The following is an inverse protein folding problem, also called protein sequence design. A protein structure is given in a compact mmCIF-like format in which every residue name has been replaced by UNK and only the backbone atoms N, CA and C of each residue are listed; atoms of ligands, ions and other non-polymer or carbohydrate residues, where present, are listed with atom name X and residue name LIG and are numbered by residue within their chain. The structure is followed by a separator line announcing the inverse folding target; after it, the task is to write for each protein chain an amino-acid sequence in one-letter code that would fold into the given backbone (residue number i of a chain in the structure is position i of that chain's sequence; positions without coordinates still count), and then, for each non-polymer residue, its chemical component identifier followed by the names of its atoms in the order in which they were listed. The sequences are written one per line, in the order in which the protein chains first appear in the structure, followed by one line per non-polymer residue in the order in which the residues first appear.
data_IF_953510508991
#
_entry.id   IF_953510508991
#
_cell.length_a   1.000
_cell.length_b   1.000
_cell.length_c   1.000
_cell.angle_alpha   90.00
_cell.angle_beta   90.00
_cell.angle_gamma   90.00
#
_symmetry.space_group_name_H-M   'P 1'
#
loop_
_entity.id
_entity.type
_entity.pdbx_description
1 polymer ?
#
# COMPACT_ATOMS: atom_id res chain seq x y z
N UNK A 1 -0.59 -15.39 11.66
CA UNK A 1 -1.69 -13.98 11.62
C UNK A 1 -2.24 -14.54 10.12
N UNK A 2 -3.65 -14.29 10.59
CA UNK A 2 -4.55 -14.68 9.17
C UNK A 2 -4.44 -13.40 8.61
N UNK A 3 -5.08 -13.73 7.11
CA UNK A 3 -4.87 -12.94 6.10
C UNK A 3 -6.17 -11.76 6.98
N UNK A 4 -7.20 -11.94 7.37
CA UNK A 4 -8.40 -11.11 7.37
C UNK A 4 -7.57 -10.39 8.70
N UNK A 5 -6.90 -10.81 9.37
CA UNK A 5 -6.27 -9.98 10.85
C UNK A 5 -5.44 -8.94 10.35
N UNK A 6 -4.37 -9.06 9.13
CA UNK A 6 -3.46 -8.35 8.26
C UNK A 6 -4.23 -7.11 7.91
N UNK A 7 -5.46 -7.28 7.27
CA UNK A 7 -6.60 -6.90 6.27
C UNK A 7 -6.75 -5.82 7.36
N UNK A 8 -7.28 -5.94 8.54
CA UNK A 8 -8.50 -5.56 9.67
C UNK A 8 -7.38 -4.68 10.19
N UNK A 9 -5.64 -5.00 10.38
CA UNK A 9 -4.79 -3.86 11.17
C UNK A 9 -4.71 -3.16 10.68
N UNK A 10 -4.28 -3.28 8.84
CA UNK A 10 -3.66 -2.16 8.19
C UNK A 10 -5.05 -0.89 7.86
N UNK A 11 -6.42 -2.03 7.71
CA UNK A 11 -7.67 -0.68 7.47
C UNK A 11 -7.27 -0.04 9.25
N UNK A 12 -7.41 -0.48 10.01
CA UNK A 12 -7.78 0.35 10.97
C UNK A 12 -6.41 1.16 11.31
N UNK A 13 -5.27 0.91 11.03
CA UNK A 13 -3.86 2.03 10.73
C UNK A 13 -4.48 3.18 10.19
N UNK A 14 -4.49 2.86 8.74
CA UNK A 14 -4.86 3.89 7.85
C UNK A 14 -6.25 4.52 8.45
N UNK A 15 -6.82 4.18 8.92
CA UNK A 15 -8.59 5.08 9.07
C UNK A 15 -7.96 5.53 10.30
N UNK A 16 -7.10 5.34 11.43
CA UNK A 16 -6.80 6.10 12.49
C UNK A 16 -5.30 7.27 11.73
N UNK A 17 -4.55 7.52 10.62
CA UNK A 17 -4.17 8.16 10.02
C UNK A 17 -5.01 9.44 9.85
N UNK A 18 -6.27 9.12 9.23
CA UNK A 18 -7.33 10.24 8.82
C UNK A 18 -7.99 10.39 9.49
N UNK A 19 -8.38 10.07 10.75
CA UNK A 19 -9.33 11.23 12.17
C UNK A 19 -9.16 12.35 11.81
N UNK A 20 -7.70 13.25 11.60
CA UNK A 20 -8.20 14.41 11.79
C UNK A 20 -8.23 15.18 10.38
N UNK A 21 -8.28 14.40 9.27
CA UNK A 21 -8.51 15.15 7.67
C UNK A 21 -9.96 15.16 7.40
N UNK A 22 -10.05 16.54 6.89
CA UNK A 22 -11.58 17.00 6.59
C UNK A 22 -12.61 15.45 6.36
N UNK A 23 -13.87 15.73 6.72
CA UNK A 23 -14.41 14.28 6.37
C UNK A 23 -14.61 14.34 4.80
N UNK A 24 -15.24 14.98 4.64
CA UNK A 24 -15.00 14.81 2.65
C UNK A 24 -13.92 14.12 2.09
N UNK A 25 -12.45 15.18 2.65
CA UNK A 25 -11.47 14.31 1.79
C UNK A 25 -11.23 12.54 2.19
N UNK A 26 -11.71 12.67 3.96
CA UNK A 26 -10.85 11.49 4.17
C UNK A 26 -12.03 10.29 3.27
N UNK A 27 -13.56 10.71 3.09
CA UNK A 27 -14.58 9.58 2.41
C UNK A 27 -14.24 9.69 1.25
N UNK A 28 -13.45 10.65 0.52
CA UNK A 28 -12.65 10.35 -1.02
C UNK A 28 -12.08 9.31 -1.04
N UNK A 29 -11.04 8.83 -0.14
CA UNK A 29 -10.25 8.25 -0.41
C UNK A 29 -10.35 6.84 0.90
N UNK A 30 -11.48 6.72 1.53
CA UNK A 30 -11.98 5.68 2.29
C UNK A 30 -11.56 4.07 1.26
N UNK A 31 -12.15 3.82 0.22
CA UNK A 31 -12.01 2.74 -0.76
C UNK A 31 -10.96 2.52 -0.98
N UNK A 32 -9.86 3.76 -1.20
CA UNK A 32 -8.08 3.27 -1.41
C UNK A 32 -7.67 2.87 0.02
N UNK A 33 -8.20 3.44 0.88
CA UNK A 33 -7.69 2.35 2.16
C UNK A 33 -7.65 1.29 2.30
N UNK A 34 -8.95 0.60 1.59
CA UNK A 34 -9.65 -0.50 1.68
C UNK A 34 -8.58 -1.38 0.64
N UNK A 35 -8.42 -0.79 -0.68
CA UNK A 35 -7.64 -1.72 -1.48
C UNK A 35 -6.28 -1.73 -0.70
N UNK A 36 -5.88 -0.62 0.10
CA UNK A 36 -4.38 -0.51 0.37
C UNK A 36 -4.53 -1.83 1.51
N UNK A 37 -5.11 -2.16 2.44
CA UNK A 37 -5.29 -2.98 3.52
C UNK A 37 -5.50 -4.86 2.56
N UNK A 38 -6.58 -4.88 1.91
CA UNK A 38 -6.23 -5.75 1.06
C UNK A 38 -5.45 -6.03 0.13
N UNK A 39 -4.56 -5.19 -0.23
CA UNK A 39 -3.40 -5.22 -0.88
C UNK A 39 -1.78 -5.85 0.05
N UNK A 40 -2.06 -5.49 1.09
CA UNK A 40 -1.22 -5.86 2.37
C UNK A 40 -1.31 -7.23 2.68
N UNK A 41 -2.65 -7.50 3.19
CA UNK A 41 -3.25 -8.74 3.36
C UNK A 41 -3.01 -9.61 2.02
N UNK A 42 -2.99 -9.61 0.89
CA UNK A 42 -2.90 -10.47 0.02
C UNK A 42 -1.22 -10.81 -0.61
N UNK A 43 -0.21 -9.91 -0.30
CA UNK A 43 1.32 -10.06 0.19
C UNK A 43 1.69 -10.48 0.97
N UNK A 44 1.21 -10.74 2.38
CA UNK A 44 1.70 -11.36 3.66
C UNK A 44 1.30 -12.91 3.23
N UNK A 45 -0.16 -13.40 2.17
CA UNK A 45 0.09 -14.74 1.93
C UNK A 45 1.44 -15.23 0.85
N UNK A 46 1.28 -14.42 -0.13
CA UNK A 46 2.26 -14.16 -1.12
C UNK A 46 3.71 -14.27 -0.53
N UNK A 47 3.94 -13.44 0.66
CA UNK A 47 5.43 -13.65 1.10
C UNK A 47 5.70 -14.86 1.62
N UNK A 48 4.93 -15.62 2.06
CA UNK A 48 4.43 -16.97 3.08
C UNK A 48 4.96 -18.05 2.15
N UNK A 49 4.05 -18.12 1.10
CA UNK A 49 4.80 -18.60 -0.02
C UNK A 49 6.21 -18.66 -0.67
N UNK A 50 6.21 -17.38 -0.61
CA UNK A 50 7.73 -17.00 -1.73
C UNK A 50 8.66 -17.56 -0.49
N UNK A 51 8.79 -17.45 1.00
CA UNK A 51 9.84 -18.28 1.65
C UNK A 51 10.04 -19.71 1.29
N UNK A 52 9.24 -20.10 0.73
CA UNK A 52 9.60 -21.66 0.41
C UNK A 52 10.29 -22.28 -1.22
N UNK A 53 9.49 -20.94 -2.06
CA UNK A 53 9.35 -21.13 -3.29
C UNK A 53 10.92 -20.04 -4.04
N UNK A 54 10.94 -19.18 -3.04
CA UNK A 54 12.05 -18.15 -3.58
C UNK A 54 10.89 -17.36 -4.80
N UNK A 55 12.07 -16.28 -5.08
CA UNK A 55 11.53 -15.06 -6.01
C UNK A 55 11.59 -15.58 -7.60
N UNK A 56 12.88 -16.14 -7.69
CA UNK A 56 13.40 -16.76 -9.03
C UNK A 56 13.54 -18.28 -8.62
N UNK A 57 13.35 -18.97 -9.55
CA UNK A 57 13.69 -20.73 -9.64
C UNK A 57 15.28 -20.37 -9.87
N UNK A 58 16.12 -20.76 -9.19
CA UNK A 58 17.60 -21.05 -9.64
C UNK A 58 18.12 -22.55 -10.18
N UNK A 59 18.24 -22.52 -11.50
CA UNK A 59 18.87 -24.02 -11.62
C UNK A 59 20.38 -24.34 -11.01
N UNK A 60 20.34 -25.44 -10.94
CA UNK A 60 21.87 -25.84 -10.09
C UNK A 60 22.93 -26.18 -10.70
N UNK A 61 22.52 -25.87 -12.04
CA UNK A 61 23.98 -26.20 -12.93
C UNK A 61 24.42 -25.27 -14.50
N UNK A 62 23.34 -24.47 -14.43
CA UNK A 62 22.32 -23.75 -15.94
C UNK A 62 22.08 -22.66 -15.69
N UNK A 63 22.93 -21.32 -15.24
CA UNK A 63 22.85 -19.87 -15.11
C UNK A 63 21.71 -19.18 -15.60
N UNK A 64 21.75 -20.00 -17.18
CA UNK A 64 20.40 -19.35 -18.08
C UNK A 64 19.31 -19.57 -18.07
N UNK A 65 18.88 -20.75 -17.20
CA UNK A 65 17.59 -21.73 -17.11
C UNK A 65 16.81 -21.14 -15.70
N UNK A 66 17.15 -19.75 -15.32
CA UNK A 66 16.66 -18.84 -14.28
C UNK A 66 15.52 -19.01 -14.57
N UNK A 67 13.90 -19.10 -13.68
CA UNK A 67 12.48 -18.68 -13.95
C UNK A 67 12.04 -18.05 -13.15
N UNK A 68 11.40 -16.86 -13.27
CA UNK A 68 10.44 -15.75 -12.27
C UNK A 68 9.49 -17.01 -11.85
N UNK A 69 9.16 -17.22 -10.49
CA UNK A 69 7.67 -17.20 -9.58
C UNK A 69 6.76 -16.58 -10.03
N UNK A 70 5.40 -17.50 -10.67
CA UNK A 70 4.36 -16.18 -10.94
C UNK A 70 3.78 -15.72 -9.58
N UNK A 71 3.79 -16.28 -8.27
CA UNK A 71 4.16 -15.68 -7.17
C UNK A 71 5.04 -14.26 -6.75
N UNK A 72 5.78 -14.39 -7.28
CA UNK A 72 6.55 -13.60 -7.29
C UNK A 72 6.45 -12.08 -8.19
N UNK A 73 6.04 -12.36 -9.44
CA UNK A 73 5.12 -11.66 -10.32
C UNK A 73 4.28 -10.85 -9.66
N UNK A 74 3.26 -11.86 -9.19
CA UNK A 74 1.94 -11.09 -8.76
C UNK A 74 2.19 -10.57 -7.23
N UNK A 75 3.36 -10.87 -6.00
CA UNK A 75 3.71 -9.97 -5.51
C UNK A 75 4.02 -8.30 -5.44
N UNK A 76 5.14 -8.68 -6.72
CA UNK A 76 5.29 -7.08 -6.99
C UNK A 76 4.84 -6.36 -7.94
N UNK A 77 3.50 -6.80 -8.38
CA UNK A 77 2.74 -6.45 -8.83
C UNK A 77 1.64 -5.52 -7.53
N UNK A 78 1.27 -6.11 -6.99
CA UNK A 78 0.69 -5.82 -5.89
C UNK A 78 1.63 -4.62 -4.84
N UNK A 79 2.98 -4.96 -4.99
CA UNK A 79 3.55 -3.97 -4.10
C UNK A 79 3.59 -2.53 -4.72
N UNK A 80 4.04 -2.78 -5.92
CA UNK A 80 3.94 -0.90 -7.08
C UNK A 80 2.05 -0.75 -6.65
N UNK A 81 1.54 -1.72 -6.88
CA UNK A 81 -0.01 -1.01 -6.28
C UNK A 81 -0.52 -0.22 -5.47
N UNK A 82 -0.15 -0.92 -4.30
CA UNK A 82 0.08 -0.23 -2.99
C UNK A 82 0.79 0.88 -2.40
N UNK A 83 2.04 0.87 -3.19
CA UNK A 83 2.86 1.92 -3.37
C UNK A 83 2.09 3.19 -3.96
N UNK A 84 1.64 2.97 -4.80
CA UNK A 84 0.81 4.06 -5.96
C UNK A 84 -0.43 4.65 -4.77
N UNK A 85 -1.36 3.62 -4.30
CA UNK A 85 -2.29 3.83 -3.48
C UNK A 85 -1.95 4.65 -2.15
N UNK A 86 -0.78 4.65 -1.19
CA UNK A 86 0.12 5.10 -0.14
C UNK A 86 0.45 6.44 -0.81
N UNK A 87 1.15 6.74 -2.16
CA UNK A 87 1.34 8.16 -2.17
C UNK A 87 -0.11 8.77 -2.54
N UNK A 88 -0.88 8.28 -3.04
CA UNK A 88 -1.79 8.82 -3.44
C UNK A 88 -2.89 9.42 -2.12
N UNK A 89 -3.36 8.90 -1.22
CA UNK A 89 -3.43 8.81 0.50
C UNK A 89 -2.73 9.86 1.20
N UNK A 90 -1.06 9.97 0.90
CA UNK A 90 -0.14 10.76 1.56
C UNK A 90 -0.75 12.23 0.62
N UNK A 91 -0.93 12.51 -0.82
CA UNK A 91 -1.05 13.60 -0.90
C UNK A 91 -2.46 14.57 -0.80
N UNK A 92 -3.21 13.14 -0.02
CA UNK A 92 -4.56 13.97 0.70
C UNK A 92 -4.17 14.65 2.04
N UNK A 93 -3.84 13.92 2.63
CA UNK A 93 -2.75 14.36 3.98
C UNK A 93 -2.17 15.49 4.21
N UNK A 94 -1.23 15.35 2.84
CA UNK A 94 -0.21 16.62 2.89
C UNK A 94 -0.61 18.50 2.39
N UNK A 95 -2.11 17.97 2.12
CA UNK A 95 -3.13 18.83 1.13
C UNK A 95 -3.69 19.02 2.57
N UNK A 96 -4.09 18.43 3.25
CA UNK A 96 -4.96 18.59 4.69
C UNK A 96 -4.27 19.19 5.89
N UNK A 97 -2.76 19.61 4.98
CA UNK A 97 -1.85 20.20 6.31
C UNK A 97 -1.33 21.63 5.58
N UNK A 98 -1.81 22.31 4.66
CA UNK A 98 -1.53 23.63 3.86
C UNK A 98 -2.91 24.57 3.88
N UNK A 99 -3.94 24.20 4.94
CA UNK A 99 -5.23 25.34 5.05
C UNK A 99 -4.95 25.30 6.70
N UNK A 100 -4.38 26.08 7.40
CA UNK A 100 -4.90 27.40 6.82
C UNK A 100 -3.63 28.95 7.51
N UNK A 101 -2.74 29.24 6.92
CA UNK A 101 -2.22 30.51 6.97
C UNK A 101 -1.16 30.89 5.88
N UNK A 102 -1.69 30.81 4.89
CA UNK A 102 -1.06 31.28 4.05
C UNK A 102 -2.45 32.93 3.06
N UNK A 103 -2.18 33.62 4.76
CA UNK A 103 -2.99 34.59 4.24
C UNK A 103 -1.75 35.64 3.84
N UNK A 104 -1.85 35.34 2.58
CA UNK A 104 -1.61 36.92 1.79
C UNK A 104 -2.18 37.66 1.56
N UNK A 105 -2.99 38.66 2.84
CA UNK A 105 -3.45 40.00 3.17
C UNK A 105 -2.66 40.45 2.93
N UNK A 106 -1.24 40.82 3.20
CA UNK A 106 -0.54 41.48 3.49
C UNK A 106 0.26 42.43 2.26
N UNK A 107 -0.48 42.31 1.07
CA UNK A 107 0.27 43.14 -0.05
C UNK A 107 -1.25 44.84 -0.74
N UNK A 108 -2.18 44.88 0.52
CA UNK A 108 -2.43 45.94 -0.13
C UNK A 108 -1.88 47.16 0.41
#
# INVERSE_FOLDING_TARGET
MEKSEVYSQELAKLQAIFTDVDPAKAQLVEGLMEDAAFLKAENSVLKQALKTTGMVKIHPSNPDLQKPVEAARQYLKNVNAYAVVVKTLNGVLSKNALDPEDDMDEFE
#
